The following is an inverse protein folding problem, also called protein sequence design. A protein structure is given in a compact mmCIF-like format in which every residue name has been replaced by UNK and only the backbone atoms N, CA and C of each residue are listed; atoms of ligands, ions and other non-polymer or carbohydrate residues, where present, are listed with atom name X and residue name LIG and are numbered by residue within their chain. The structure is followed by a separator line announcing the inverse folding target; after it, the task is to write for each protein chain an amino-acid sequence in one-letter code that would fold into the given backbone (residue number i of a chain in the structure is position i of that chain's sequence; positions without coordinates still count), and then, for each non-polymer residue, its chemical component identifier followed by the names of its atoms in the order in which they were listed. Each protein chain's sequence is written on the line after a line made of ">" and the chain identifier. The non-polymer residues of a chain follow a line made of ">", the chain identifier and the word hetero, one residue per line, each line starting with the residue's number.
data_IF_793994074787
#
_entry.id   IF_793994074787
#
_cell.length_a   1.000
_cell.length_b   1.000
_cell.length_c   1.000
_cell.angle_alpha   90.00
_cell.angle_beta   90.00
_cell.angle_gamma   90.00
#
_symmetry.space_group_name_H-M   'P 1'
#
loop_
_entity.id
_entity.type
_entity.pdbx_description
1 polymer ?
#
# COMPACT_ATOMS: atom_id res chain seq x y z
N UNK A 1 11.96 25.84 1.57
CA UNK A 1 12.50 26.13 0.06
C UNK A 1 11.46 25.00 -0.87
N UNK A 2 10.49 25.74 -1.05
CA UNK A 2 9.13 24.90 -1.65
C UNK A 2 9.57 24.83 -2.91
N UNK A 3 10.11 23.74 -3.48
CA UNK A 3 10.09 23.82 -5.21
C UNK A 3 9.09 22.59 -5.77
N UNK A 4 7.76 23.76 -5.51
CA UNK A 4 6.79 23.48 -6.88
C UNK A 4 7.42 23.34 -7.76
N UNK A 5 7.98 22.86 -8.38
CA UNK A 5 8.26 22.36 -10.08
C UNK A 5 7.42 22.16 -10.81
N UNK A 6 7.01 23.13 -11.40
CA UNK A 6 5.91 23.34 -12.60
C UNK A 6 6.27 22.01 -13.56
N UNK A 7 5.28 21.46 -13.60
CA UNK A 7 5.05 20.19 -14.51
C UNK A 7 5.03 20.05 -16.02
N UNK A 8 5.47 21.31 -15.96
CA UNK A 8 5.66 21.98 -17.94
C UNK A 8 7.12 22.10 -18.23
N UNK A 9 7.62 21.16 -18.94
CA UNK A 9 8.99 21.13 -19.62
C UNK A 9 10.04 20.41 -18.94
N UNK A 10 9.56 19.27 -18.74
CA UNK A 10 11.15 18.33 -18.51
C UNK A 10 10.80 17.68 -20.15
N UNK A 11 12.41 17.39 -20.57
CA UNK A 11 11.82 17.07 -21.29
C UNK A 11 12.03 15.34 -21.66
N UNK A 12 11.91 14.41 -22.80
CA UNK A 12 11.42 13.28 -22.38
C UNK A 12 12.98 11.99 -22.05
N UNK A 13 13.89 13.08 -22.31
CA UNK A 13 14.72 12.12 -21.98
C UNK A 13 15.15 12.30 -20.32
N UNK A 14 14.79 13.39 -20.03
CA UNK A 14 14.91 13.79 -18.38
C UNK A 14 13.70 12.78 -17.54
N UNK A 15 12.53 12.93 -18.33
CA UNK A 15 11.64 12.30 -17.64
C UNK A 15 11.38 10.56 -17.65
N UNK A 16 12.88 10.23 -18.94
CA UNK A 16 12.99 8.72 -18.33
C UNK A 16 14.14 8.38 -17.55
N UNK A 17 14.50 8.98 -17.19
CA UNK A 17 15.83 9.18 -16.32
C UNK A 17 15.59 9.22 -14.84
N UNK A 18 14.30 10.61 -14.73
CA UNK A 18 13.44 10.55 -13.46
C UNK A 18 12.22 9.32 -12.60
N UNK A 19 12.36 8.47 -14.30
CA UNK A 19 11.20 7.30 -14.01
C UNK A 19 11.89 6.04 -13.51
N UNK A 20 13.56 6.14 -14.15
CA UNK A 20 14.27 4.89 -13.97
C UNK A 20 14.76 5.34 -12.48
N UNK A 21 14.79 6.34 -11.87
CA UNK A 21 15.25 6.86 -10.53
C UNK A 21 14.29 6.25 -9.14
N UNK A 22 13.02 6.93 -10.27
CA UNK A 22 12.03 6.27 -9.44
C UNK A 22 11.37 4.48 -9.10
N UNK A 23 11.92 4.11 -10.25
CA UNK A 23 11.83 2.96 -10.25
C UNK A 23 12.53 2.12 -9.27
N UNK A 24 13.95 2.47 -9.44
CA UNK A 24 14.63 2.47 -8.32
C UNK A 24 14.64 1.93 -6.86
N UNK A 25 14.21 3.31 -6.58
CA UNK A 25 13.76 3.64 -5.45
C UNK A 25 12.38 2.65 -4.45
N UNK A 26 11.65 2.52 -5.70
CA UNK A 26 10.84 1.52 -5.26
C UNK A 26 10.86 -0.17 -4.77
N UNK A 27 12.36 -0.40 -5.86
CA UNK A 27 12.61 -1.85 -5.96
C UNK A 27 13.78 -1.80 -4.35
N UNK A 28 14.49 -0.69 -3.91
CA UNK A 28 14.69 -0.89 -2.82
C UNK A 28 14.06 -0.30 -1.18
N UNK A 29 12.68 -0.01 -1.62
CA UNK A 29 11.63 0.22 -0.48
C UNK A 29 11.10 -1.14 -0.26
N UNK A 30 10.98 -2.15 -1.64
CA UNK A 30 10.26 -3.02 -1.31
C UNK A 30 11.41 -3.95 -0.76
N UNK A 31 12.50 -3.82 -1.16
CA UNK A 31 13.42 -4.88 -0.67
C UNK A 31 13.26 -4.66 1.15
N UNK A 32 13.54 -3.44 1.37
CA UNK A 32 13.78 -3.00 2.95
C UNK A 32 12.67 -2.91 3.93
N UNK A 33 10.96 -3.56 2.69
CA UNK A 33 10.04 -3.46 3.48
C UNK A 33 10.00 -5.04 3.67
N UNK A 34 10.04 -5.66 2.68
CA UNK A 34 10.17 -7.16 2.90
C UNK A 34 10.99 -7.40 4.16
N UNK A 35 11.98 -7.04 3.59
CA UNK A 35 13.08 -7.77 4.87
C UNK A 35 13.02 -7.23 6.35
N UNK A 36 12.44 -5.89 6.32
CA UNK A 36 12.42 -5.58 7.49
C UNK A 36 10.93 -6.01 8.23
N UNK A 37 9.78 -6.71 7.34
CA UNK A 37 8.57 -7.43 8.09
C UNK A 37 8.84 -8.90 8.87
N UNK A 38 9.84 -9.55 7.83
CA UNK A 38 10.31 -10.70 7.93
C UNK A 38 11.25 -10.68 9.20
N UNK A 39 12.15 -9.95 8.95
CA UNK A 39 12.76 -9.64 10.65
C UNK A 39 11.94 -9.04 11.81
N UNK A 40 10.69 -9.06 12.10
CA UNK A 40 10.02 -8.17 12.67
C UNK A 40 10.58 -7.12 12.93
N UNK A 41 11.18 -6.14 11.96
CA UNK A 41 12.04 -5.18 12.83
C UNK A 41 11.64 -3.53 11.79
N UNK A 42 11.72 -2.71 12.38
CA UNK A 42 11.29 -1.58 11.80
C UNK A 42 11.94 -1.47 10.10
N UNK A 43 11.38 -0.58 9.15
CA UNK A 43 12.47 -0.38 8.17
C UNK A 43 12.63 0.75 8.04
N UNK A 44 13.98 0.42 7.19
CA UNK A 44 15.02 1.59 7.52
C UNK A 44 14.36 2.56 6.84
N UNK A 45 13.35 2.54 5.65
CA UNK A 45 13.06 3.82 5.07
C UNK A 45 11.72 4.08 5.57
N UNK A 46 12.10 5.28 6.27
CA UNK A 46 10.62 5.96 6.55
C UNK A 46 9.46 6.35 6.07
N UNK A 47 8.27 5.62 6.19
CA UNK A 47 7.43 5.86 4.90
C UNK A 47 6.50 7.51 4.50
N UNK A 48 6.60 8.07 6.26
CA UNK A 48 6.24 9.39 6.60
C UNK A 48 6.85 10.41 5.69
N UNK A 49 8.42 10.12 5.54
CA UNK A 49 9.09 10.73 5.12
C UNK A 49 9.01 10.73 3.52
N UNK A 50 8.36 9.92 2.19
CA UNK A 50 8.56 9.71 1.26
C UNK A 50 7.26 10.41 0.66
N UNK A 51 8.42 10.96 -0.50
CA UNK A 51 7.74 11.92 -1.32
C UNK A 51 7.76 11.93 -2.69
N UNK A 52 8.07 10.31 -3.13
CA UNK A 52 8.03 9.15 -4.43
C UNK A 52 6.42 9.11 -5.07
N UNK A 53 6.52 9.52 -6.74
CA UNK A 53 5.68 9.12 -7.52
C UNK A 53 5.20 7.58 -7.90
N UNK A 54 4.61 6.96 -8.13
CA UNK A 54 4.25 5.68 -8.32
C UNK A 54 5.02 5.29 -9.75
N UNK A 55 5.57 4.50 -10.19
CA UNK A 55 5.96 3.74 -11.35
C UNK A 55 4.68 3.93 -12.22
N UNK A 56 5.18 4.39 -13.35
CA UNK A 56 3.76 4.04 -14.42
C UNK A 56 4.48 2.94 -15.33
N UNK A 57 4.02 2.73 -16.47
CA UNK A 57 3.63 1.15 -17.34
C UNK A 57 5.02 1.50 -17.92
N UNK A 58 5.47 -0.02 -18.28
CA UNK A 58 6.98 -0.33 -19.15
C UNK A 58 6.62 0.34 -20.52
N UNK A 59 5.58 0.09 -20.53
CA UNK A 59 5.36 0.44 -22.22
C UNK A 59 5.43 2.01 -22.85
N UNK A 60 4.60 3.08 -21.58
CA UNK A 60 5.11 4.29 -21.75
C UNK A 60 6.87 4.80 -20.81
N UNK A 61 7.29 4.45 -20.43
CA UNK A 61 8.25 4.13 -19.86
C UNK A 61 9.49 3.78 -21.34
N UNK A 62 9.50 2.84 -21.59
CA UNK A 62 9.68 2.35 -23.07
C UNK A 62 9.63 3.37 -24.09
N UNK A 63 8.79 3.70 -24.86
CA UNK A 63 8.05 4.90 -25.58
C UNK A 63 8.44 5.99 -24.85
N UNK A 64 9.27 6.50 -23.93
CA UNK A 64 9.28 8.15 -23.59
C UNK A 64 8.57 8.97 -23.58
N UNK A 65 7.16 8.37 -23.00
CA UNK A 65 5.64 9.00 -23.11
C UNK A 65 5.49 9.32 -21.75
N UNK A 66 5.80 10.55 -20.98
CA UNK A 66 5.27 11.11 -19.89
C UNK A 66 4.26 10.69 -19.42
N UNK A 67 3.49 10.17 -17.97
CA UNK A 67 2.63 9.90 -17.92
C UNK A 67 2.65 10.35 -16.76
N UNK A 68 1.55 11.32 -15.89
CA UNK A 68 1.10 11.80 -14.69
C UNK A 68 0.89 10.65 -13.56
N UNK A 69 1.88 10.42 -12.53
CA UNK A 69 1.72 9.50 -11.82
C UNK A 69 1.77 10.22 -10.27
N UNK A 70 0.90 9.61 -9.41
CA UNK A 70 0.30 10.73 -8.18
C UNK A 70 1.72 10.08 -7.47
N UNK A 71 1.95 11.17 -6.45
CA UNK A 71 2.95 11.15 -4.89
C UNK A 71 2.45 10.08 -4.15
N UNK A 72 3.07 9.08 -3.36
CA UNK A 72 1.95 7.98 -2.68
C UNK A 72 2.24 8.99 -1.04
N UNK A 73 0.72 9.07 -0.83
CA UNK A 73 0.55 10.03 0.36
C UNK A 73 0.45 8.83 1.80
N UNK A 74 1.52 9.60 2.61
CA UNK A 74 2.04 8.46 3.73
C UNK A 74 0.88 7.77 4.85
N UNK A 75 -0.67 8.58 4.37
CA UNK A 75 -1.76 8.35 5.48
C UNK A 75 -2.94 7.33 4.45
N UNK A 76 -3.05 6.21 5.45
CA UNK A 76 -3.96 4.97 4.51
C UNK A 76 -5.42 5.26 3.91
N UNK A 77 -5.99 6.49 4.28
CA UNK A 77 -7.17 6.79 4.57
C UNK A 77 -7.06 7.64 3.42
N UNK A 78 -5.79 7.95 2.67
CA UNK A 78 -5.90 8.99 1.46
C UNK A 78 -5.10 7.91 0.24
N UNK A 79 -3.89 7.35 1.10
CA UNK A 79 -3.23 6.21 -0.53
C UNK A 79 -4.51 5.70 -0.76
N UNK A 80 -5.26 4.86 -0.40
CA UNK A 80 -6.12 3.84 -1.14
C UNK A 80 -6.62 4.69 -2.39
N UNK A 81 -6.93 5.86 -2.47
CA UNK A 81 -7.83 7.57 -3.26
C UNK A 81 -6.99 7.34 -4.74
N UNK A 82 -5.48 7.13 -4.53
CA UNK A 82 -4.93 8.09 -5.38
C UNK A 82 -4.68 7.63 -6.82
N UNK A 83 -4.69 6.20 -7.14
CA UNK A 83 -5.00 5.89 -8.38
C UNK A 83 -6.20 5.60 -8.94
N UNK A 84 -7.13 5.98 -8.30
CA UNK A 84 -8.85 6.20 -8.67
C UNK A 84 -9.02 6.74 -9.72
N UNK A 85 -8.35 8.34 -9.73
CA UNK A 85 -8.52 9.32 -11.08
C UNK A 85 -7.48 9.50 -11.28
N UNK A 86 -6.26 8.47 -10.81
CA UNK A 86 -5.05 9.14 -11.87
C UNK A 86 -4.71 8.56 -13.36
N UNK A 87 -4.52 9.09 -14.06
CA UNK A 87 -3.82 7.91 -15.70
C UNK A 87 -2.94 7.22 -15.89
N UNK A 88 -2.26 7.28 -14.27
CA UNK A 88 -1.72 5.91 -14.48
C UNK A 88 -2.51 4.78 -13.37
N UNK A 89 -2.49 3.67 -14.06
CA UNK A 89 -3.74 2.71 -13.62
C UNK A 89 -2.70 1.50 -14.09
N UNK A 90 -1.45 1.35 -13.76
CA UNK A 90 -0.67 0.64 -14.21
C UNK A 90 -0.74 -0.55 -12.63
N UNK A 91 -0.78 -2.30 -13.09
CA UNK A 91 -0.58 -2.93 -12.32
C UNK A 91 0.34 -3.18 -10.84
N UNK A 92 1.91 -2.57 -11.56
CA UNK A 92 3.23 -2.52 -10.78
C UNK A 92 2.37 -0.97 -9.87
N UNK A 93 2.00 -0.37 -10.32
CA UNK A 93 1.32 0.99 -8.96
C UNK A 93 0.36 1.08 -7.99
N UNK A 94 -0.44 -0.55 -8.14
CA UNK A 94 -1.80 -0.92 -7.68
C UNK A 94 -0.92 -1.71 -6.60
N UNK A 95 0.18 -2.72 -7.30
CA UNK A 95 0.53 -3.43 -5.97
C UNK A 95 1.94 -2.86 -5.04
N UNK A 96 2.05 -1.59 -5.32
CA UNK A 96 2.74 -0.75 -4.77
C UNK A 96 2.23 -0.53 -3.27
N UNK A 97 1.21 0.10 -3.98
CA UNK A 97 -0.16 0.31 -2.94
C UNK A 97 -0.58 -0.36 -2.04
N UNK A 98 -0.53 -1.21 -2.07
CA UNK A 98 -1.45 -2.98 -1.49
C UNK A 98 -0.11 -3.31 -0.82
N UNK A 99 0.77 -3.22 -0.93
CA UNK A 99 2.34 -3.46 -0.32
C UNK A 99 2.14 -2.40 0.97
N UNK A 100 2.15 -1.37 0.38
CA UNK A 100 1.98 0.08 1.50
C UNK A 100 0.83 -0.44 2.17
N UNK A 101 -0.77 -0.75 2.60
CA UNK A 101 -1.00 -1.25 3.03
C UNK A 101 -0.98 -2.10 4.07
N UNK A 102 -0.44 -2.63 3.38
CA UNK A 102 -0.06 -4.81 4.16
C UNK A 102 0.70 -3.89 5.21
N UNK A 103 2.13 -3.32 4.87
CA UNK A 103 3.27 -2.87 5.55
C UNK A 103 2.45 -1.83 7.15
N UNK A 104 1.70 -1.13 6.97
CA UNK A 104 0.95 0.09 7.76
C UNK A 104 0.25 -1.09 8.61
N UNK A 105 -0.73 -1.73 8.32
CA UNK A 105 -0.99 -3.09 8.74
C UNK A 105 -0.35 -4.25 9.96
N UNK A 106 0.80 -4.57 9.02
CA UNK A 106 1.34 -5.32 9.75
C UNK A 106 2.30 -4.33 11.54
N UNK A 107 2.99 -2.97 10.72
CA UNK A 107 2.95 -2.29 11.62
C UNK A 107 2.14 -1.29 13.27
N UNK A 108 1.18 -1.55 12.28
CA UNK A 108 -0.54 -1.29 13.54
C UNK A 108 -0.55 -2.33 14.54
N UNK A 109 -0.19 -3.91 14.00
CA UNK A 109 -0.80 -4.64 14.78
C UNK A 109 0.82 -5.31 15.42
N UNK A 110 1.82 -5.23 15.21
CA UNK A 110 3.01 -5.32 15.79
C UNK A 110 2.90 -4.22 17.05
N UNK A 111 2.40 -2.97 16.87
CA UNK A 111 2.75 -1.65 17.27
C UNK A 111 1.94 -1.96 19.07
N UNK A 112 2.28 -2.02 20.20
CA UNK A 112 1.75 -1.98 21.71
C UNK A 112 0.34 -0.79 21.68
N UNK A 113 0.99 0.55 20.81
CA UNK A 113 -0.14 1.39 21.19
C UNK A 113 -0.50 2.38 20.18
N UNK A 114 -1.62 1.38 19.19
CA UNK A 114 -2.26 1.66 18.07
C UNK A 114 -3.46 2.03 18.59
N UNK A 115 -3.80 3.52 18.49
CA UNK A 115 -5.09 4.06 18.42
C UNK A 115 -6.46 2.95 18.22
N UNK A 116 -8.05 2.86 19.02
CA UNK A 116 -8.97 2.74 18.31
C UNK A 116 -9.05 2.82 16.90
N UNK A 117 -9.34 4.64 16.51
CA UNK A 117 -9.60 5.15 15.54
C UNK A 117 -8.71 4.91 14.19
N UNK A 118 -7.37 4.73 14.45
CA UNK A 118 -6.59 4.37 13.30
C UNK A 118 -6.36 3.22 13.11
N UNK A 119 -6.84 2.34 14.25
CA UNK A 119 -6.96 0.79 13.79
C UNK A 119 -8.04 0.81 12.75
N UNK A 120 -9.22 1.78 12.83
CA UNK A 120 -10.62 1.22 12.65
C UNK A 120 -10.72 2.12 10.83
N UNK A 121 -9.62 3.50 10.74
CA UNK A 121 -9.43 4.10 9.60
C UNK A 121 -8.77 3.14 8.49
N UNK A 122 -7.78 2.68 8.86
CA UNK A 122 -6.73 1.55 8.22
C UNK A 122 -7.70 0.53 7.65
N UNK A 123 -8.38 -0.38 8.74
CA UNK A 123 -9.73 -1.24 8.21
C UNK A 123 -9.92 -1.07 7.08
N UNK A 124 -11.22 0.25 7.40
CA UNK A 124 -12.19 0.52 6.54
C UNK A 124 -11.00 1.35 5.11
N UNK A 125 -9.69 1.52 5.21
CA UNK A 125 -8.89 1.98 3.96
C UNK A 125 -8.88 0.13 3.17
N UNK A 126 -8.38 -0.33 3.81
CA UNK A 126 -7.85 -2.05 3.17
C UNK A 126 -9.56 -2.33 2.51
N UNK A 127 -10.58 -2.17 3.38
CA UNK A 127 -11.74 -3.24 2.21
C UNK A 127 -12.18 -2.26 1.60
N UNK A 128 -11.83 -0.41 1.34
CA UNK A 128 -11.87 -0.12 0.25
C UNK A 128 -11.26 -0.44 -1.17
N UNK A 129 -9.65 -0.49 -0.64
CA UNK A 129 -8.65 -0.73 -1.71
C UNK A 129 -9.18 -2.14 -2.15
N UNK A 130 -9.71 -3.22 -1.25
CA UNK A 130 -10.10 -4.60 -1.66
C UNK A 130 -11.53 -4.56 -2.24
N UNK A 131 -12.34 -3.99 -2.45
CA UNK A 131 -13.48 -3.48 -3.63
C UNK A 131 -12.64 -2.96 -4.24
N UNK A 132 -11.96 -2.16 -4.79
CA UNK A 132 -11.22 -1.66 -5.66
C UNK A 132 -10.40 -2.03 -6.42
N UNK A 133 -9.51 -2.96 -5.82
CA UNK A 133 -8.71 -4.31 -6.70
C UNK A 133 -9.92 -5.11 -7.38
N UNK A 134 -10.72 -5.73 -6.33
CA UNK A 134 -11.68 -6.91 -6.91
C UNK A 134 -12.48 -6.20 -8.40
N UNK A 135 -12.81 -5.46 -8.25
CA UNK A 135 -13.82 -4.11 -9.07
C UNK A 135 -12.62 -4.43 -10.77
N UNK A 136 -11.48 -4.57 -10.46
CA UNK A 136 -10.46 -3.76 -11.75
C UNK A 136 -9.80 -4.89 -12.04
N UNK A 137 -9.40 -5.81 -11.19
CA UNK A 137 -8.43 -6.99 -11.07
C UNK A 137 -8.69 -7.94 -10.51
N UNK A 138 -10.06 -8.53 -11.02
CA UNK A 138 -10.96 -9.69 -10.01
C UNK A 138 -10.63 -10.58 -10.76
N UNK A 139 -10.02 -11.88 -10.54
CA UNK A 139 -9.74 -12.83 -10.98
C UNK A 139 -10.77 -13.77 -10.94
N UNK A 140 -12.05 -13.88 -10.72
CA UNK A 140 -13.09 -14.75 -10.84
C UNK A 140 -13.81 -13.71 -12.41
N UNK A 141 -13.61 -12.49 -12.61
CA UNK A 141 -14.30 -11.47 -13.71
C UNK A 141 -13.31 -11.57 -14.76
N UNK A 142 -11.96 -11.44 -14.40
CA UNK A 142 -10.98 -11.56 -15.77
C UNK A 142 -9.85 -13.07 -15.42
N UNK A 143 -9.89 -13.68 -15.81
CA UNK A 143 -9.18 -15.04 -15.87
C UNK A 143 -7.81 -14.85 -16.20
N UNK A 144 -6.51 -15.15 -15.40
CA UNK A 144 -5.28 -15.00 -15.65
C UNK A 144 -5.25 -15.91 -16.99
N UNK A 145 -4.19 -15.04 -17.86
CA UNK A 145 -3.77 -15.84 -18.98
C UNK A 145 -2.34 -15.72 -18.85
N UNK A 146 -1.93 -16.96 -18.74
CA UNK A 146 0.21 -16.40 -18.39
C UNK A 146 0.54 -16.98 -19.58
N UNK A 147 0.89 -15.79 -20.69
CA UNK A 147 1.49 -15.77 -22.07
C UNK A 147 2.95 -14.66 -21.51
N UNK A 148 4.04 -14.82 -22.88
CA UNK A 148 4.62 -13.81 -22.65
C UNK A 148 4.45 -12.87 -22.30
N UNK A 149 3.67 -11.49 -23.00
CA UNK A 149 3.64 -10.38 -22.57
C UNK A 149 2.59 -9.96 -21.27
N UNK A 150 1.60 -11.02 -20.61
CA UNK A 150 1.06 -10.80 -19.37
C UNK A 150 1.83 -11.25 -18.22
N UNK A 151 2.79 -12.66 -18.34
CA UNK A 151 3.20 -12.92 -17.25
C UNK A 151 3.58 -11.77 -15.83
N UNK A 152 3.92 -10.62 -16.07
CA UNK A 152 4.69 -9.30 -15.10
C UNK A 152 3.41 -9.39 -14.38
N UNK A 153 2.54 -8.66 -15.51
CA UNK A 153 1.23 -8.14 -14.87
C UNK A 153 0.13 -9.09 -14.12
N UNK A 154 -0.17 -10.45 -14.64
CA UNK A 154 -0.72 -11.46 -13.49
C UNK A 154 0.21 -11.95 -12.35
N UNK A 155 1.75 -11.66 -12.05
CA UNK A 155 2.22 -11.71 -10.95
C UNK A 155 2.15 -10.54 -9.64
N UNK A 156 1.61 -9.30 -10.38
CA UNK A 156 1.50 -7.90 -9.75
C UNK A 156 -0.28 -8.52 -9.20
N UNK A 157 -1.22 -8.62 -10.11
CA UNK A 157 -2.47 -9.10 -9.41
C UNK A 157 -2.74 -9.91 -8.53
N UNK A 158 -1.87 -11.31 -9.03
CA UNK A 158 -1.84 -12.56 -7.55
C UNK A 158 -1.05 -11.95 -6.65
N UNK A 159 -0.13 -10.82 -6.78
CA UNK A 159 0.26 -10.82 -5.56
C UNK A 159 -0.80 -9.61 -4.50
N UNK A 160 -0.84 -8.81 -5.27
CA UNK A 160 -2.07 -7.89 -4.26
C UNK A 160 -3.55 -8.53 -3.88
N UNK A 161 -3.94 -9.33 -4.32
CA UNK A 161 -4.85 -10.24 -3.81
C UNK A 161 -4.09 -11.05 -2.49
N UNK A 162 -3.22 -11.50 -2.71
CA UNK A 162 -2.08 -12.19 -1.58
C UNK A 162 -1.96 -11.28 -0.50
N UNK A 163 -1.26 -10.03 -0.62
CA UNK A 163 -1.52 -8.88 0.34
C UNK A 163 -2.27 -8.42 0.78
N UNK A 164 -3.48 -8.33 0.15
CA UNK A 164 -4.53 -8.18 0.61
C UNK A 164 -5.05 -9.10 2.08
N UNK A 165 -4.97 -10.42 1.45
CA UNK A 165 -5.97 -11.31 2.35
C UNK A 165 -5.00 -11.49 3.27
N UNK A 166 -4.10 -11.41 3.66
CA UNK A 166 -2.40 -10.94 4.61
C UNK A 166 -3.28 -9.16 5.62
N UNK A 167 -3.23 -8.55 5.07
CA UNK A 167 -3.38 -7.00 5.34
C UNK A 167 -4.74 -7.40 6.11
N UNK A 168 -5.75 -8.16 5.68
CA UNK A 168 -7.40 -8.51 6.09
C UNK A 168 -7.19 -8.84 7.82
N UNK A 169 -6.06 -10.13 7.39
CA UNK A 169 -6.01 -10.97 8.63
C UNK A 169 -5.47 -10.38 9.90
N UNK A 170 -4.47 -9.21 9.28
CA UNK A 170 -3.49 -8.61 10.48
C UNK A 170 -4.92 -7.62 10.86
N UNK A 171 -5.78 -7.18 10.44
CA UNK A 171 -7.44 -5.96 10.63
C UNK A 171 -7.94 -7.01 11.56
N UNK A 172 -8.38 -8.23 11.50
CA UNK A 172 -9.15 -9.30 11.75
C UNK A 172 -8.52 -9.22 13.27
N UNK A 173 -7.07 -9.62 13.52
CA UNK A 173 -6.25 -9.91 14.87
C UNK A 173 -5.91 -8.87 15.73
N UNK A 174 -6.07 -7.45 15.09
CA UNK A 174 -5.98 -6.39 15.60
C UNK A 174 -7.41 -6.40 16.29
N UNK A 175 -8.96 -6.48 15.86
CA UNK A 175 -10.00 -6.30 16.51
C UNK A 175 -10.23 -7.44 17.17
N UNK A 176 -9.95 -8.65 17.23
CA UNK A 176 -10.11 -9.46 18.33
C UNK A 176 -9.34 -9.22 19.71
N UNK A 177 -7.80 -8.98 19.51
CA UNK A 177 -7.13 -8.47 20.55
C UNK A 177 -7.53 -7.27 21.44
N UNK A 178 -8.37 -6.26 20.92
CA UNK A 178 -9.16 -4.68 21.03
C UNK A 178 -10.18 -5.52 22.01
N UNK A 179 -11.34 -5.99 21.63
CA UNK A 179 -12.19 -7.04 22.21
C UNK A 179 -12.19 -7.90 23.26
N UNK A 180 -11.08 -8.39 23.38
CA UNK A 180 -10.44 -9.23 24.63
C UNK A 180 -10.46 -8.77 26.02
N UNK A 181 -9.16 -7.41 25.12
CA UNK A 181 -8.97 -6.46 26.30
C UNK A 181 -10.02 -5.80 27.11
N UNK A 182 -11.16 -5.25 26.08
CA UNK A 182 -12.40 -4.40 26.57
C UNK A 182 -13.72 -5.38 27.78
N UNK A 183 -13.02 -7.00 27.06
CA UNK A 183 -14.12 -7.74 28.45
C UNK A 183 -13.17 -8.06 29.70
N UNK A 184 -11.73 -8.27 29.60
CA UNK A 184 -10.87 -7.84 30.76
C UNK A 184 -11.44 -6.91 31.62
N UNK A 185 -10.84 -5.63 30.76
CA UNK A 185 -11.52 -4.61 31.33
C UNK A 185 -12.64 -4.21 32.46
N UNK A 186 -13.73 -4.94 31.83
CA UNK A 186 -15.28 -4.91 31.97
C UNK A 186 -15.52 -5.78 33.41
N UNK A 187 -14.59 -7.30 33.07
CA UNK A 187 -14.53 -8.23 34.52
C UNK A 187 -14.35 -7.53 35.75
N UNK A 188 -12.98 -6.52 35.40
CA UNK A 188 -11.94 -6.28 36.89
C UNK A 188 -12.75 -5.45 37.52
N UNK A 189 -13.38 -3.88 36.49
CA UNK A 189 -14.23 -2.95 37.05
C UNK A 189 -15.93 -3.58 37.59
N UNK A 190 -16.42 -5.19 37.25
CA UNK A 190 -17.26 -5.72 37.97
C UNK A 190 -16.62 -5.64 39.95
N UNK A 191 -15.79 -6.18 39.79
CA UNK A 191 -14.69 -6.85 41.05
C UNK A 191 -14.89 -5.37 42.16
N UNK A 192 -14.06 -4.19 41.87
CA UNK A 192 -14.02 -3.14 42.25
C UNK A 192 -15.25 -2.05 43.12
N UNK A 193 -16.20 -2.91 42.46
CA UNK A 193 -17.53 -2.20 43.17
C UNK A 193 -18.19 -3.06 44.36
N UNK A 194 -17.59 -3.91 45.03
CA UNK A 194 -17.67 -4.90 46.15
C UNK A 194 -17.40 -4.45 47.17
N UNK A 195 -16.45 -3.74 47.08
CA UNK A 195 -15.52 -3.07 48.43
C UNK A 195 -15.99 -1.20 49.18
#
# INVERSE_FOLDING_TARGET
>A
MDECQDASQTSPTEWTDLEERRRAFWLVWELDTFGSTMARRPSAINRNRMAVRLPVCDAAWFAEQPVDSPILDPRPVEAWKMLFDSPNQDERAWFLLTNFLMAVCYDTYSSRHAYPQEQKELADSVMCLNLAITQRFGLEIHPISFNSERFANSNWIIGMHLMLITARAFVSMMQESSAALNIRLLQFGSWGRYY
#
